data_IF_303457414582
#
_entry.id   IF_303457414582
#
_cell.length_a   1.000
_cell.length_b   1.000
_cell.length_c   1.000
_cell.angle_alpha   90.00
_cell.angle_beta   90.00
_cell.angle_gamma   90.00
#
_symmetry.space_group_name_H-M   'P 1'
#
loop_
_entity.id
_entity.type
_entity.pdbx_description
1 polymer ?
#
# COMPACT_ATOMS: atom_id res chain seq x y z
N UNK A 1 10.39 7.85 39.94
CA UNK A 1 9.35 8.37 39.08
C UNK A 1 9.84 9.56 38.50
N UNK A 2 11.10 10.31 38.51
CA UNK A 2 11.44 11.75 37.71
C UNK A 2 11.67 11.24 36.40
N UNK A 3 12.44 10.01 36.53
CA UNK A 3 13.19 9.58 35.19
C UNK A 3 12.55 8.60 33.84
N UNK A 4 11.06 8.15 34.57
CA UNK A 4 10.16 7.63 33.48
C UNK A 4 9.54 8.92 33.46
N UNK A 5 9.02 9.47 33.64
CA UNK A 5 8.40 11.28 33.30
C UNK A 5 9.06 11.43 32.28
N UNK A 6 10.97 11.53 32.31
CA UNK A 6 10.94 12.18 31.31
C UNK A 6 11.50 11.79 29.93
N UNK A 7 11.16 10.03 30.08
CA UNK A 7 11.29 9.55 29.16
C UNK A 7 9.72 9.22 28.60
N UNK A 8 8.94 9.34 29.29
CA UNK A 8 7.54 9.47 28.59
C UNK A 8 7.36 10.65 27.84
N UNK A 9 8.06 11.64 27.83
CA UNK A 9 7.74 13.22 27.80
C UNK A 9 8.84 13.20 25.74
N UNK A 10 9.31 12.34 26.09
CA UNK A 10 10.71 12.02 24.87
C UNK A 10 10.05 11.23 23.51
N UNK A 11 8.97 10.53 24.09
CA UNK A 11 8.41 9.90 23.39
C UNK A 11 6.94 10.28 22.17
N UNK A 12 6.92 11.10 22.84
CA UNK A 12 5.95 12.50 22.13
C UNK A 12 6.25 13.47 20.37
N UNK A 13 7.39 13.18 20.74
CA UNK A 13 8.72 13.88 19.69
C UNK A 13 8.83 12.94 18.49
N UNK A 14 8.35 11.48 18.65
CA UNK A 14 8.50 11.06 17.09
C UNK A 14 7.22 10.83 16.49
N UNK A 15 7.32 11.63 15.04
CA UNK A 15 6.17 11.34 14.12
C UNK A 15 6.19 10.28 13.84
N UNK A 16 4.83 9.73 13.74
CA UNK A 16 4.40 8.42 13.32
C UNK A 16 4.29 8.58 11.72
N UNK A 17 5.23 7.87 10.74
CA UNK A 17 5.31 7.94 9.39
C UNK A 17 4.84 6.75 9.21
N UNK A 18 3.26 6.87 8.21
CA UNK A 18 2.72 5.34 7.59
C UNK A 18 3.95 4.90 6.30
N UNK A 19 3.16 3.46 5.81
CA UNK A 19 4.34 3.06 5.13
C UNK A 19 3.69 3.36 3.98
N UNK A 20 4.50 3.52 2.43
CA UNK A 20 3.75 3.05 1.54
C UNK A 20 3.17 1.87 1.11
N UNK A 21 2.69 1.22 0.38
CA UNK A 21 1.58 0.11 -0.26
C UNK A 21 2.74 -0.24 -1.43
N UNK A 22 3.36 -1.69 -1.09
CA UNK A 22 3.75 -2.21 -2.38
C UNK A 22 3.82 -3.53 -2.44
N UNK A 23 3.19 -4.02 -3.68
CA UNK A 23 2.60 -5.53 -3.60
C UNK A 23 2.65 -5.72 -5.23
N UNK A 24 2.53 -6.93 -5.10
CA UNK A 24 1.90 -7.92 -6.37
C UNK A 24 0.85 -8.52 -6.60
N UNK A 25 0.20 -8.27 -7.48
CA UNK A 25 -1.29 -8.38 -8.28
C UNK A 25 -1.62 -9.86 -8.89
N UNK A 26 -2.47 -10.64 -8.80
CA UNK A 26 -2.17 -11.71 -9.51
C UNK A 26 -3.80 -11.79 -10.11
N UNK A 27 -4.03 -12.40 -10.92
CA UNK A 27 -5.64 -12.27 -11.72
C UNK A 27 -5.37 -13.43 -12.13
N UNK A 28 -5.99 -14.84 -11.55
CA UNK A 28 -6.29 -15.64 -12.40
C UNK A 28 -7.11 -15.87 -13.21
N UNK A 29 -6.76 -15.76 -14.78
CA UNK A 29 -7.20 -15.82 -15.76
C UNK A 29 -7.13 -17.25 -16.77
N UNK A 30 -6.85 -18.32 -16.25
CA UNK A 30 -6.30 -19.50 -16.51
C UNK A 30 -7.13 -20.16 -17.59
N UNK A 31 -8.45 -20.22 -17.11
CA UNK A 31 -9.32 -20.95 -18.46
C UNK A 31 -10.03 -20.06 -18.62
N UNK A 32 -9.54 -18.68 -19.22
CA UNK A 32 -10.49 -17.63 -20.27
C UNK A 32 -10.26 -17.27 -21.64
N UNK A 33 -10.88 -17.31 -22.81
CA UNK A 33 -10.72 -17.32 -24.35
C UNK A 33 -9.77 -16.11 -24.61
N UNK A 34 -9.08 -15.91 -25.76
CA UNK A 34 -7.61 -15.41 -25.89
C UNK A 34 -8.03 -13.91 -25.81
N UNK A 35 -9.36 -13.70 -26.78
CA UNK A 35 -9.72 -12.32 -26.89
C UNK A 35 -10.07 -11.65 -25.01
N UNK A 36 -10.68 -12.54 -24.40
CA UNK A 36 -10.76 -11.71 -23.00
C UNK A 36 -9.90 -11.80 -22.68
N UNK A 37 -8.80 -12.58 -22.36
CA UNK A 37 -7.15 -12.03 -21.38
C UNK A 37 -6.83 -10.89 -21.57
N UNK A 38 -6.75 -10.45 -22.43
CA UNK A 38 -6.30 -8.90 -22.64
C UNK A 38 -7.28 -8.04 -21.56
N UNK A 39 -8.01 -8.36 -21.22
CA UNK A 39 -8.92 -7.41 -20.14
C UNK A 39 -8.60 -7.58 -18.81
N UNK A 40 -8.66 -8.98 -18.57
CA UNK A 40 -7.92 -9.45 -17.01
C UNK A 40 -6.50 -9.19 -17.21
N UNK A 41 -5.47 -9.09 -17.61
CA UNK A 41 -4.37 -8.24 -18.13
C UNK A 41 -4.34 -6.85 -18.06
N UNK A 42 -5.09 -6.14 -18.60
CA UNK A 42 -4.96 -4.90 -18.44
C UNK A 42 -5.84 -4.66 -16.91
N UNK A 43 -6.67 -5.20 -16.27
CA UNK A 43 -7.09 -5.19 -14.86
C UNK A 43 -6.27 -5.71 -13.76
N UNK A 44 -5.37 -6.84 -13.74
CA UNK A 44 -4.33 -7.01 -12.87
C UNK A 44 -3.46 -5.13 -12.66
N UNK A 45 -2.45 -5.34 -14.26
CA UNK A 45 -2.07 -4.02 -14.24
C UNK A 45 -2.46 -3.18 -13.91
N UNK A 46 -3.80 -2.71 -13.90
CA UNK A 46 -4.42 -1.08 -13.56
C UNK A 46 -4.86 -1.63 -11.74
N UNK A 47 -4.82 -2.53 -11.44
CA UNK A 47 -5.35 -2.78 -9.91
C UNK A 47 -4.07 -2.37 -9.00
N UNK A 48 -2.24 -3.52 -9.35
CA UNK A 48 -1.23 -2.91 -9.31
C UNK A 48 -1.11 -1.67 -8.80
N UNK A 49 -0.28 -1.09 -10.83
CA UNK A 49 -0.68 0.64 -10.39
C UNK A 49 -1.09 1.35 -9.42
N UNK A 50 -2.56 1.03 -9.31
CA UNK A 50 -3.58 1.71 -8.32
C UNK A 50 -3.05 1.94 -7.01
N UNK A 51 -2.82 0.45 -6.71
CA UNK A 51 -2.57 -0.05 -5.37
C UNK A 51 -0.71 0.60 -4.88
N UNK A 52 0.47 0.49 -6.17
CA UNK A 52 1.48 0.85 -5.39
C UNK A 52 1.50 2.41 -5.82
N UNK A 53 0.92 3.28 -6.54
CA UNK A 53 1.18 4.68 -7.07
C UNK A 53 0.34 5.17 -6.29
N UNK A 54 -0.24 4.95 -6.01
CA UNK A 54 -1.60 6.09 -4.93
C UNK A 54 -0.68 6.11 -3.59
N UNK A 55 -0.49 7.40 -3.47
CA UNK A 55 0.26 7.99 -2.04
C UNK A 55 -1.03 7.33 -0.96
N UNK A 56 -0.92 7.12 -0.32
CA UNK A 56 -2.02 6.35 0.89
C UNK A 56 -1.83 7.81 2.13
N UNK A 57 -0.47 8.06 2.53
CA UNK A 57 -0.11 9.06 3.65
C UNK A 57 -0.32 10.72 2.93
N UNK A 58 -0.59 10.90 1.82
CA UNK A 58 -0.50 11.99 1.65
C UNK A 58 -2.16 12.11 0.74
N UNK A 59 -3.39 11.71 1.45
CA UNK A 59 -4.50 12.62 1.02
C UNK A 59 -5.05 13.41 1.88
N UNK A 60 -4.61 15.02 1.33
CA UNK A 60 -5.27 16.10 2.18
C UNK A 60 -6.40 16.49 1.21
#
# INVERSE_FOLDING_TARGET
MRFITYSTLLLFFFKLSSQQLNCEVVVNSSFINQTEKEIFNNLERNIESFLNINDWDNKS
#
